data_IF_363629068380
#
_entry.id   IF_363629068380
#
_cell.length_a   1.000
_cell.length_b   1.000
_cell.length_c   1.000
_cell.angle_alpha   90.00
_cell.angle_beta   90.00
_cell.angle_gamma   90.00
#
_symmetry.space_group_name_H-M   'P 1'
#
loop_
_entity.id
_entity.type
_entity.pdbx_description
1 polymer ?
#
# COMPACT_ATOMS: atom_id res chain seq x y z
N UNK A 1 1.14 -12.56 -7.42
CA UNK A 1 1.76 -11.35 -7.49
C UNK A 1 1.73 -10.45 -6.58
N UNK A 2 2.48 -9.33 -6.01
CA UNK A 2 2.10 -8.32 -5.15
C UNK A 2 3.15 -7.42 -5.77
N UNK A 3 2.22 -6.64 -6.84
CA UNK A 3 2.36 -5.30 -7.71
C UNK A 3 2.58 -3.69 -6.86
N UNK A 4 2.73 -3.96 -5.93
CA UNK A 4 2.06 -2.98 -5.02
C UNK A 4 2.70 -2.75 -4.22
N UNK A 5 3.39 -1.54 -3.66
CA UNK A 5 3.90 -1.21 -2.58
C UNK A 5 2.84 -0.31 -1.94
N UNK A 6 2.10 -0.50 -0.51
CA UNK A 6 1.34 0.68 0.30
C UNK A 6 1.97 0.92 1.43
N UNK A 7 2.11 2.33 1.69
CA UNK A 7 2.31 3.04 2.89
C UNK A 7 1.44 4.08 3.52
N UNK A 8 1.49 4.14 4.49
CA UNK A 8 0.68 4.83 5.27
C UNK A 8 1.48 5.30 6.70
N UNK A 9 0.72 6.34 7.43
CA UNK A 9 0.97 6.60 8.51
C UNK A 9 0.20 6.29 9.38
N UNK A 10 0.45 5.82 10.96
CA UNK A 10 -0.23 5.67 11.97
C UNK A 10 0.28 6.17 12.79
N UNK A 11 -0.16 7.71 13.58
CA UNK A 11 0.25 8.12 14.62
C UNK A 11 1.77 9.27 14.01
N UNK A 12 3.00 8.81 14.00
CA UNK A 12 3.65 9.05 13.69
C UNK A 12 4.84 8.05 13.32
N UNK A 13 4.05 7.10 12.95
CA UNK A 13 4.75 5.96 12.64
C UNK A 13 4.73 5.69 11.03
N UNK A 14 5.64 5.11 10.30
CA UNK A 14 5.04 4.69 9.03
C UNK A 14 5.09 2.89 8.64
N UNK A 15 4.21 2.53 8.05
CA UNK A 15 3.73 1.36 8.22
C UNK A 15 3.30 1.41 6.37
N UNK A 16 3.70 -0.10 5.68
CA UNK A 16 4.00 -0.38 4.88
C UNK A 16 3.28 -1.84 4.72
N UNK A 17 2.93 -2.08 3.74
CA UNK A 17 2.57 -3.52 3.28
C UNK A 17 2.72 -3.64 1.42
N UNK A 18 3.20 -5.21 0.85
CA UNK A 18 3.22 -5.14 -0.42
C UNK A 18 1.67 -5.94 -0.36
N UNK A 19 1.08 -5.46 -1.52
CA UNK A 19 -0.41 -6.09 -2.31
C UNK A 19 -0.52 -6.61 -3.71
N UNK A 20 -1.40 -7.13 -4.04
CA UNK A 20 -2.17 -7.19 -5.10
C UNK A 20 -3.35 -6.11 -5.18
N UNK A 21 -4.01 -6.66 -6.52
CA UNK A 21 -4.61 -5.24 -6.93
C UNK A 21 -6.33 -5.61 -5.92
N UNK A 22 -6.64 -6.99 -6.11
CA UNK A 22 -7.57 -7.67 -4.91
C UNK A 22 -7.53 -6.92 -3.62
N UNK A 23 -6.43 -7.25 -2.81
CA UNK A 23 -5.90 -6.76 -1.47
C UNK A 23 -6.05 -5.10 -1.53
N UNK A 24 -6.32 -4.05 -2.74
CA UNK A 24 -5.94 -2.76 -2.49
C UNK A 24 -7.06 -2.69 -2.01
N UNK A 25 -8.65 -2.97 -2.43
CA UNK A 25 -9.72 -2.75 -2.26
C UNK A 25 -9.95 -2.88 -1.00
N UNK A 26 -9.56 -3.85 -0.20
CA UNK A 26 -9.72 -3.90 1.46
C UNK A 26 -8.94 -3.29 2.63
N UNK A 27 -7.56 -2.79 1.82
CA UNK A 27 -7.13 -1.67 2.66
C UNK A 27 -7.22 -0.24 3.08
N UNK A 28 -8.22 0.26 2.06
CA UNK A 28 -9.03 1.58 1.82
C UNK A 28 -9.76 1.56 3.24
N UNK A 29 -9.21 2.54 3.74
CA UNK A 29 -10.07 3.12 5.12
C UNK A 29 -10.01 4.45 4.81
N UNK A 30 -11.15 5.00 5.08
CA UNK A 30 -11.19 6.63 4.69
C UNK A 30 -10.61 7.48 5.70
N UNK A 31 -10.47 7.29 6.59
CA UNK A 31 -9.54 8.18 7.00
C UNK A 31 -7.94 8.00 7.29
N UNK A 32 -7.53 6.99 6.34
CA UNK A 32 -6.34 7.06 6.16
C UNK A 32 -5.63 7.24 4.65
N UNK A 33 -4.74 8.25 4.89
CA UNK A 33 -3.71 9.11 3.69
C UNK A 33 -2.35 7.69 3.22
N UNK A 34 -2.83 6.84 2.20
CA UNK A 34 -2.27 6.26 1.63
C UNK A 34 -1.67 6.31 0.43
N UNK A 35 -0.07 6.03 0.53
CA UNK A 35 0.67 6.33 -0.91
C UNK A 35 1.01 4.81 -1.70
N UNK A 36 0.85 4.82 -2.95
CA UNK A 36 0.66 3.62 -3.42
C UNK A 36 1.95 3.63 -5.04
N UNK A 37 2.36 2.70 -4.81
CA UNK A 37 3.53 2.55 -5.46
C UNK A 37 3.33 1.08 -6.42
N UNK A 38 3.65 1.09 -7.81
CA UNK A 38 3.32 -0.13 -8.44
C UNK A 38 4.86 -0.41 -8.78
N UNK A 39 4.78 -1.22 -8.41
CA UNK A 39 6.50 -2.01 -8.17
C UNK A 39 6.63 -2.82 -9.54
N UNK A 40 7.62 -2.46 -10.23
CA UNK A 40 8.00 -3.34 -11.82
C UNK A 40 9.43 -4.37 -11.47
N UNK A 41 8.82 -5.50 -11.68
CA UNK A 41 9.89 -6.89 -11.38
C UNK A 41 10.87 -6.48 -12.26
N UNK A 42 11.09 -5.28 -13.35
CA UNK A 42 12.29 -5.72 -14.33
C UNK A 42 13.44 -4.33 -13.89
N UNK A 43 13.57 -4.15 -12.61
CA UNK A 43 14.58 -3.63 -12.30
C UNK A 43 15.66 -3.93 -11.61
#
# INVERSE_FOLDING_TARGET
MMPYLVTWLEGEEVCWRFVDEDELAEIWETEKHFIVTKLNPAA
#
